data_IF_390338026276
#
_entry.id   IF_390338026276
#
_cell.length_a   1.000
_cell.length_b   1.000
_cell.length_c   1.000
_cell.angle_alpha   90.00
_cell.angle_beta   90.00
_cell.angle_gamma   90.00
#
_symmetry.space_group_name_H-M   'P 1'
#
loop_
_entity.id
_entity.type
_entity.pdbx_description
1 polymer ?
#
# COMPACT_ATOMS: atom_id res chain seq x y z
N UNK A 1 3.76 -14.56 25.67
CA UNK A 1 4.54 -14.89 24.34
C UNK A 1 3.58 -14.00 23.44
N UNK A 2 4.29 -13.27 22.39
CA UNK A 2 4.25 -12.50 21.15
C UNK A 2 3.28 -13.40 20.21
N UNK A 3 2.14 -13.42 20.23
CA UNK A 3 1.79 -14.53 18.64
C UNK A 3 1.99 -13.32 17.36
N UNK A 4 3.31 -14.02 17.34
CA UNK A 4 3.43 -14.05 15.76
C UNK A 4 2.39 -14.02 14.75
N UNK A 5 1.63 -13.22 14.00
CA UNK A 5 0.45 -14.06 13.49
C UNK A 5 0.98 -14.38 12.01
N UNK A 6 0.65 -15.65 11.64
CA UNK A 6 1.37 -16.52 10.66
C UNK A 6 0.57 -15.89 9.43
N UNK A 7 1.75 -15.26 8.11
CA UNK A 7 1.25 -14.89 7.15
C UNK A 7 0.44 -15.96 6.29
N UNK A 8 -0.17 -14.95 5.53
CA UNK A 8 -1.68 -15.97 4.92
C UNK A 8 -0.97 -16.29 3.18
N UNK A 9 0.32 -16.08 3.15
CA UNK A 9 0.21 -16.41 1.93
C UNK A 9 2.41 -16.14 2.01
N UNK A 10 3.02 -17.06 1.08
CA UNK A 10 4.71 -16.44 1.04
C UNK A 10 4.80 -15.60 0.12
N UNK A 11 3.88 -15.27 -0.67
CA UNK A 11 3.99 -14.12 -2.04
C UNK A 11 2.81 -12.92 -1.98
N UNK A 12 2.83 -12.60 -0.42
CA UNK A 12 1.70 -11.59 -0.35
C UNK A 12 2.09 -10.16 -1.05
N UNK A 13 2.99 -9.83 -1.56
CA UNK A 13 3.30 -8.92 -2.16
C UNK A 13 2.80 -8.59 -3.62
N UNK A 14 2.33 -7.27 -3.49
CA UNK A 14 1.64 -6.40 -4.84
C UNK A 14 2.75 -6.19 -6.16
N UNK A 15 1.92 -6.60 -7.19
CA UNK A 15 2.99 -5.71 -8.73
C UNK A 15 2.27 -4.44 -8.18
N UNK A 16 3.93 -3.47 -8.51
CA UNK A 16 3.38 -2.01 -8.62
C UNK A 16 2.48 -1.65 -9.36
N UNK A 17 1.53 -1.14 -9.50
CA UNK A 17 0.27 -1.11 -10.54
C UNK A 17 0.62 -0.09 -11.73
N UNK A 18 0.13 0.40 -12.80
CA UNK A 18 0.96 1.06 -13.99
C UNK A 18 0.53 2.55 -13.28
N UNK A 19 -0.63 3.07 -12.64
CA UNK A 19 -0.92 4.35 -12.36
C UNK A 19 -0.15 4.94 -11.08
N UNK A 20 0.03 4.13 -10.34
CA UNK A 20 1.24 4.25 -9.32
C UNK A 20 2.81 4.18 -10.11
N UNK A 21 3.06 3.55 -10.90
CA UNK A 21 4.27 3.79 -11.41
C UNK A 21 4.55 4.52 -12.39
N UNK A 22 3.22 5.32 -13.15
CA UNK A 22 3.70 6.52 -13.91
C UNK A 22 4.04 7.80 -12.91
N UNK A 23 3.01 8.04 -11.72
CA UNK A 23 3.33 8.96 -10.65
C UNK A 23 4.62 8.85 -9.85
N UNK A 24 5.62 7.60 -9.98
CA UNK A 24 6.45 7.88 -9.54
C UNK A 24 8.28 7.99 -10.70
N UNK A 25 7.38 7.40 -11.68
CA UNK A 25 8.25 7.94 -12.87
C UNK A 25 8.21 9.76 -13.16
N UNK A 26 7.35 10.33 -13.15
CA UNK A 26 7.06 11.80 -13.29
C UNK A 26 7.57 12.14 -11.92
N UNK A 27 7.47 12.20 -10.55
CA UNK A 27 8.00 12.57 -9.35
C UNK A 27 9.40 12.17 -9.00
N UNK A 28 10.68 12.34 -8.98
CA UNK A 28 11.89 12.27 -8.26
C UNK A 28 11.99 12.23 -6.92
N UNK A 29 11.28 13.30 -6.51
CA UNK A 29 11.19 13.10 -5.18
C UNK A 29 10.19 12.13 -4.19
N UNK A 30 9.28 11.88 -4.99
CA UNK A 30 8.34 10.63 -4.48
C UNK A 30 9.24 9.31 -5.04
N UNK A 31 9.56 9.23 -6.00
CA UNK A 31 10.50 8.01 -5.96
C UNK A 31 11.60 7.81 -5.46
N UNK A 32 13.14 8.68 -5.05
CA UNK A 32 13.67 8.29 -3.65
C UNK A 32 12.54 8.02 -2.47
N UNK A 33 11.97 8.57 -2.06
CA UNK A 33 10.73 8.45 -0.51
C UNK A 33 10.47 7.14 -0.77
N UNK A 34 9.99 6.74 -2.03
CA UNK A 34 9.18 5.53 -2.34
C UNK A 34 9.79 4.37 -2.32
N UNK A 35 11.27 4.27 -3.04
CA UNK A 35 12.41 3.76 -2.59
C UNK A 35 12.94 3.19 -1.17
N UNK A 36 13.06 4.35 -0.78
CA UNK A 36 12.96 4.08 1.18
C UNK A 36 12.30 3.33 1.99
N UNK A 37 11.36 3.52 1.44
CA UNK A 37 10.15 2.74 1.91
C UNK A 37 10.50 0.58 2.35
N UNK A 38 10.60 0.02 2.90
CA UNK A 38 10.38 -0.90 3.19
C UNK A 38 9.64 -1.77 2.30
N UNK A 39 9.89 -2.81 1.85
CA UNK A 39 9.42 -4.25 1.15
C UNK A 39 7.68 -3.95 1.53
N UNK A 40 7.54 -4.39 2.78
CA UNK A 40 6.71 -4.34 3.54
C UNK A 40 5.71 -2.59 3.15
N UNK A 41 6.33 -2.02 3.38
CA UNK A 41 5.97 -0.33 3.14
C UNK A 41 5.22 0.15 1.84
N UNK A 42 5.69 -0.97 1.03
CA UNK A 42 5.19 -0.52 -0.30
C UNK A 42 4.47 -1.47 -0.47
N UNK A 43 4.23 -2.56 -0.15
CA UNK A 43 3.38 -3.20 -0.11
C UNK A 43 1.89 -3.17 0.13
N UNK A 44 1.86 -2.29 1.46
CA UNK A 44 0.89 -2.34 2.08
C UNK A 44 0.06 -0.63 1.34
N UNK A 45 0.95 0.16 0.96
CA UNK A 45 0.52 1.30 -0.10
C UNK A 45 -0.06 0.73 -0.79
N UNK A 46 0.35 -0.42 -1.34
CA UNK A 46 -0.26 -0.78 -3.32
C UNK A 46 -1.33 -1.60 -2.57
N UNK A 47 -1.66 -2.66 -1.65
CA UNK A 47 -2.58 -3.00 -1.13
C UNK A 47 -3.96 -2.00 -0.64
N UNK A 48 -3.18 -1.14 -0.11
CA UNK A 48 -4.54 0.32 0.18
C UNK A 48 -5.06 0.52 -0.75
N UNK A 49 -4.18 1.17 -1.99
CA UNK A 49 -4.50 1.68 -2.96
C UNK A 49 -5.73 0.69 -4.15
N UNK A 50 -5.15 -0.72 -3.93
CA UNK A 50 -6.03 -1.30 -4.80
C UNK A 50 -7.22 -1.87 -4.40
N UNK A 51 -7.26 -1.99 -2.92
CA UNK A 51 -8.88 -2.48 -2.25
C UNK A 51 -9.76 -1.66 -2.62
N UNK A 52 -9.64 -0.12 -3.41
CA UNK A 52 -10.98 0.20 -4.11
C UNK A 52 -10.93 0.17 -4.70
N UNK A 53 -12.45 -0.55 -5.26
CA UNK A 53 -13.32 -0.96 -6.10
C UNK A 53 -13.33 0.24 -7.50
N UNK A 54 -13.74 1.40 -6.83
CA UNK A 54 -14.10 2.71 -7.39
C UNK A 54 -12.68 2.89 -8.20
N UNK A 55 -12.57 2.81 -9.97
CA UNK A 55 -11.86 3.95 -10.37
C UNK A 55 -11.63 5.66 -9.79
N UNK A 56 -12.79 5.89 -9.91
CA UNK A 56 -12.10 7.87 -9.05
C UNK A 56 -11.99 7.12 -7.31
N UNK A 57 -12.39 6.22 -6.86
CA UNK A 57 -11.77 6.48 -5.59
C UNK A 57 -9.82 5.37 -5.29
N UNK A 58 -9.51 5.47 -6.09
CA UNK A 58 -8.55 4.47 -6.65
C UNK A 58 -7.31 5.99 -7.02
N UNK A 59 -7.66 7.03 -8.05
CA UNK A 59 -7.15 8.33 -8.08
C UNK A 59 -7.19 8.84 -6.84
N UNK A 60 -7.99 9.12 -5.82
CA UNK A 60 -8.48 10.03 -5.30
C UNK A 60 -7.49 8.97 -3.77
N UNK A 61 -7.50 7.77 -3.94
CA UNK A 61 -6.07 7.45 -2.73
C UNK A 61 -4.31 7.23 -3.50
N UNK A 62 -4.20 7.06 -5.31
CA UNK A 62 -2.95 7.57 -5.45
C UNK A 62 -2.91 8.98 -5.36
N UNK A 63 -3.68 10.44 -5.38
CA UNK A 63 -3.08 11.21 -4.66
C UNK A 63 -2.03 11.53 -3.38
N UNK A 64 -3.40 11.10 -2.82
CA UNK A 64 -3.20 11.27 -1.60
C UNK A 64 -1.81 10.41 -0.96
N UNK A 65 -1.78 9.52 -1.48
CA UNK A 65 -0.41 8.13 -1.64
C UNK A 65 1.19 8.88 -1.30
N UNK A 66 0.52 10.06 -2.74
CA UNK A 66 1.74 10.58 -3.20
C UNK A 66 2.44 11.78 -2.03
N UNK A 67 0.97 12.40 -1.53
CA UNK A 67 1.30 13.42 -0.30
C UNK A 67 1.81 12.96 0.41
N UNK A 68 1.15 11.97 1.09
CA UNK A 68 1.29 11.43 2.68
C UNK A 68 2.89 10.88 2.18
N UNK A 69 3.66 9.73 1.47
CA UNK A 69 4.63 9.67 0.86
C UNK A 69 5.84 10.67 1.10
N UNK A 70 5.48 11.94 0.79
CA UNK A 70 6.91 13.27 0.25
C UNK A 70 6.26 13.98 1.72
N UNK A 71 5.70 13.40 2.69
CA UNK A 71 5.35 13.93 3.71
C UNK A 71 6.33 13.23 4.78
N UNK A 72 6.80 12.01 4.39
CA UNK A 72 7.35 11.15 5.00
C UNK A 72 6.62 10.34 5.95
N UNK A 73 5.28 9.31 5.07
CA UNK A 73 4.56 8.26 6.11
C UNK A 73 5.29 7.16 5.20
N UNK A 74 5.28 6.22 5.78
CA UNK A 74 5.71 5.07 5.49
C UNK A 74 5.05 4.23 5.32
N UNK A 75 3.78 3.87 5.61
CA UNK A 75 2.49 3.43 5.56
C UNK A 75 1.33 4.43 5.50
N UNK A 76 -0.25 3.88 5.06
CA UNK A 76 -1.30 4.47 4.60
C UNK A 76 -1.66 5.21 5.96
N UNK A 77 -2.03 5.93 6.59
CA UNK A 77 -3.27 6.45 7.82
C UNK A 77 -4.67 5.73 7.68
N UNK A 78 -5.03 5.37 8.55
CA UNK A 78 -6.35 4.69 8.61
C UNK A 78 -6.27 3.14 7.82
N UNK A 79 -5.16 2.64 7.96
CA UNK A 79 -5.22 1.03 7.33
C UNK A 79 -4.75 0.29 8.14
N UNK A 80 -5.86 -0.61 8.41
CA UNK A 80 -6.02 -1.81 9.52
C UNK A 80 -5.23 -2.87 9.00
N UNK A 81 -3.96 -2.70 8.06
CA UNK A 81 -3.07 -3.62 7.41
C UNK A 81 -2.77 -4.52 6.92
N UNK A 82 -2.69 -5.14 6.07
CA UNK A 82 -3.02 -6.07 4.58
C UNK A 82 -3.19 -7.42 5.33
N UNK A 83 -4.57 -7.38 4.53
CA UNK A 83 -5.44 -8.98 4.38
C UNK A 83 -4.61 -9.90 4.16
N UNK A 84 -4.06 -9.71 3.04
CA UNK A 84 -2.71 -10.87 2.47
C UNK A 84 -1.69 -10.95 3.75
N UNK A 85 -1.34 -10.03 4.32
CA UNK A 85 -0.09 -10.54 5.68
C UNK A 85 -1.32 -11.10 7.22
N UNK A 86 -1.95 -10.65 7.14
CA UNK A 86 -3.03 -11.19 8.27
C UNK A 86 -4.14 -11.22 7.74
N UNK A 87 -4.74 -12.94 7.94
CA UNK A 87 -6.06 -13.19 8.34
C UNK A 87 -7.26 -12.24 8.50
N UNK A 88 -6.86 -11.99 9.89
CA UNK A 88 -7.81 -11.20 10.84
C UNK A 88 -7.87 -9.83 9.82
N UNK A 89 -7.59 -9.29 8.92
CA UNK A 89 -8.09 -8.37 8.19
C UNK A 89 -8.42 -8.28 6.62
N UNK A 90 -8.57 -9.98 6.37
CA UNK A 90 -9.73 -10.17 5.12
C UNK A 90 -11.14 -9.34 5.06
N UNK A 91 -11.58 -9.44 6.13
CA UNK A 91 -13.26 -8.50 6.42
C UNK A 91 -13.09 -7.51 5.73
N UNK A 92 -11.71 -6.77 5.34
CA UNK A 92 -11.75 -5.14 5.03
C UNK A 92 -11.01 -4.77 3.58
N UNK A 93 -11.25 -6.12 2.88
CA UNK A 93 -11.07 -6.28 1.11
C UNK A 93 -11.95 -7.02 0.75
N UNK A 94 -13.11 -7.68 1.54
CA UNK A 94 -14.53 -8.18 0.37
C UNK A 94 -15.58 -7.45 0.67
N UNK A 95 -15.79 -6.19 1.61
CA UNK A 95 -16.92 -5.75 1.66
C UNK A 95 -17.42 -4.69 0.30
#
# INVERSE_FOLDING_TARGET
>A
MTGMAKPASKDFRHKVPADLRSALDSDTSLQEKWNGLTSLGRNEWICWMTSAKKAETREKRLARLQEEILEGNRRPCCWPGCPHRRESAQKWVDA
#
